data_IF_982064036280
#
_entry.id   IF_982064036280
#
_cell.length_a   1.000
_cell.length_b   1.000
_cell.length_c   1.000
_cell.angle_alpha   90.00
_cell.angle_beta   90.00
_cell.angle_gamma   90.00
#
_symmetry.space_group_name_H-M   'P 1'
#
loop_
_entity.id
_entity.type
_entity.pdbx_description
1 polymer ?
#
# COMPACT_ATOMS: atom_id res chain seq x y z
N UNK A 1 66.06 -49.08 -21.98
CA UNK A 1 65.31 -47.57 -21.76
C UNK A 1 63.94 -47.03 -22.16
N UNK A 2 63.52 -48.39 -22.90
CA UNK A 2 62.44 -47.71 -23.52
C UNK A 2 61.54 -48.47 -22.74
N UNK A 3 60.92 -49.42 -21.86
CA UNK A 3 60.00 -49.93 -21.28
C UNK A 3 59.48 -49.21 -19.64
N UNK A 4 60.95 -48.38 -19.44
CA UNK A 4 61.06 -47.30 -18.33
C UNK A 4 59.56 -46.14 -18.62
N UNK A 5 60.13 -45.73 -19.57
CA UNK A 5 59.51 -44.68 -20.50
C UNK A 5 57.91 -45.13 -20.55
N UNK A 6 57.22 -46.18 -21.09
CA UNK A 6 56.32 -46.46 -21.14
C UNK A 6 55.39 -46.27 -19.99
N UNK A 7 56.04 -47.20 -19.01
CA UNK A 7 55.33 -47.37 -18.09
C UNK A 7 55.32 -46.09 -16.93
N UNK A 8 56.20 -44.90 -17.17
CA UNK A 8 55.67 -44.02 -16.18
C UNK A 8 54.70 -43.02 -17.20
N UNK A 9 54.71 -43.12 -18.76
CA UNK A 9 53.86 -42.51 -19.27
C UNK A 9 52.19 -43.07 -18.92
N UNK A 10 52.05 -44.73 -18.75
CA UNK A 10 51.21 -45.16 -18.20
C UNK A 10 50.62 -44.88 -16.86
N UNK A 11 51.45 -44.42 -15.67
CA UNK A 11 51.37 -43.83 -14.45
C UNK A 11 50.91 -42.31 -14.73
N UNK A 12 51.60 -41.39 -15.59
CA UNK A 12 50.56 -39.77 -15.38
C UNK A 12 49.54 -40.10 -16.00
N UNK A 13 49.36 -41.13 -17.33
CA UNK A 13 47.46 -41.48 -17.74
C UNK A 13 46.90 -41.78 -16.49
N UNK A 14 46.93 -42.72 -15.66
CA UNK A 14 46.23 -43.19 -14.72
C UNK A 14 46.40 -41.44 -13.18
N UNK A 15 47.23 -41.03 -13.68
CA UNK A 15 47.04 -39.81 -12.53
C UNK A 15 46.13 -38.43 -12.86
N UNK A 16 46.16 -38.68 -14.26
CA UNK A 16 45.53 -37.17 -14.86
C UNK A 16 44.03 -38.11 -14.95
N UNK A 17 43.59 -39.69 -15.03
CA UNK A 17 41.89 -40.20 -15.21
C UNK A 17 41.52 -40.00 -13.98
N UNK A 18 42.85 -40.23 -12.67
CA UNK A 18 41.95 -39.81 -11.38
C UNK A 18 41.75 -38.59 -10.95
N UNK A 19 42.28 -37.62 -11.57
CA UNK A 19 42.34 -36.21 -11.78
C UNK A 19 41.04 -35.70 -11.80
N UNK A 20 40.98 -36.20 -13.26
CA UNK A 20 39.21 -36.10 -14.17
C UNK A 20 37.99 -36.75 -13.16
N UNK A 21 38.34 -37.53 -12.70
CA UNK A 21 37.33 -38.65 -11.94
C UNK A 21 36.76 -37.70 -10.81
N UNK A 22 37.93 -37.19 -10.33
CA UNK A 22 37.55 -36.31 -8.63
C UNK A 22 36.84 -34.83 -9.39
N UNK A 23 37.36 -34.40 -10.28
CA UNK A 23 36.83 -32.86 -10.70
C UNK A 23 35.40 -33.16 -11.19
N UNK A 24 34.97 -34.85 -11.85
CA UNK A 24 33.50 -34.80 -12.32
C UNK A 24 32.73 -35.24 -11.17
N UNK A 25 32.94 -35.63 -10.17
CA UNK A 25 32.40 -35.92 -8.65
C UNK A 25 31.86 -34.61 -8.53
N UNK A 26 32.98 -33.69 -8.29
CA UNK A 26 32.89 -31.81 -7.83
C UNK A 26 31.70 -31.39 -8.59
N UNK A 27 31.74 -31.43 -10.38
CA UNK A 27 30.95 -30.91 -11.04
C UNK A 27 29.46 -31.41 -10.73
N UNK A 28 29.31 -32.93 -10.68
CA UNK A 28 28.01 -33.53 -10.05
C UNK A 28 27.67 -33.07 -8.85
N UNK A 29 28.17 -33.03 -7.71
CA UNK A 29 27.98 -32.45 -6.81
C UNK A 29 27.50 -30.86 -6.87
N UNK A 30 28.09 -30.15 -7.20
CA UNK A 30 27.67 -28.77 -7.91
C UNK A 30 27.05 -28.67 -8.47
N UNK A 31 26.27 -29.14 -9.97
CA UNK A 31 25.23 -29.23 -10.47
C UNK A 31 23.34 -29.88 -10.08
N UNK A 32 23.94 -30.70 -8.60
CA UNK A 32 23.05 -31.19 -7.48
C UNK A 32 22.18 -30.07 -6.64
N UNK A 33 23.65 -29.43 -6.35
CA UNK A 33 23.05 -28.33 -5.79
C UNK A 33 22.59 -27.10 -6.34
N UNK A 34 23.39 -26.77 -7.40
CA UNK A 34 22.76 -25.32 -8.23
C UNK A 34 20.91 -26.16 -8.59
N UNK A 35 20.42 -27.40 -8.71
CA UNK A 35 19.07 -27.45 -9.50
C UNK A 35 18.77 -27.91 -8.19
N UNK A 36 18.73 -27.84 -6.89
CA UNK A 36 18.32 -27.48 -5.32
C UNK A 36 18.12 -26.26 -4.83
N UNK A 37 19.21 -25.54 -5.28
CA UNK A 37 18.83 -24.22 -5.26
C UNK A 37 18.12 -23.31 -6.11
N UNK A 38 17.52 -23.67 -7.10
CA UNK A 38 17.16 -23.47 -8.27
C UNK A 38 15.72 -23.90 -7.57
N UNK A 39 15.37 -25.09 -7.56
CA UNK A 39 13.72 -25.63 -7.06
C UNK A 39 13.81 -24.95 -5.54
N UNK A 40 14.89 -24.66 -4.80
CA UNK A 40 14.05 -23.35 -3.47
C UNK A 40 13.67 -21.91 -3.89
N UNK A 41 14.31 -21.69 -5.54
CA UNK A 41 14.07 -20.33 -5.60
C UNK A 41 12.78 -20.54 -6.23
N UNK A 42 12.37 -21.67 -7.08
CA UNK A 42 11.01 -21.74 -7.85
C UNK A 42 10.28 -21.51 -6.76
N UNK A 43 10.31 -22.18 -5.68
CA UNK A 43 9.20 -22.70 -4.58
C UNK A 43 9.18 -21.89 -3.58
N UNK A 44 10.38 -20.31 -3.59
CA UNK A 44 9.96 -19.15 -3.50
C UNK A 44 9.50 -18.64 -4.94
N UNK A 45 8.16 -18.75 -5.44
CA UNK A 45 7.14 -17.68 -6.10
C UNK A 45 7.58 -16.28 -5.59
N UNK A 46 8.31 -16.04 -6.56
CA UNK A 46 7.63 -14.10 -7.01
C UNK A 46 6.63 -14.53 -7.36
N UNK A 47 5.54 -13.90 -7.02
CA UNK A 47 4.10 -14.01 -7.43
C UNK A 47 4.24 -13.46 -9.38
N UNK A 48 4.40 -14.47 -9.77
CA UNK A 48 4.58 -14.09 -11.19
C UNK A 48 3.09 -13.83 -12.04
N UNK A 49 2.53 -12.65 -12.04
CA UNK A 49 2.20 -12.69 -13.41
C UNK A 49 0.79 -13.24 -13.83
N UNK A 50 0.17 -13.97 -12.50
CA UNK A 50 -1.46 -13.89 -13.30
C UNK A 50 -1.73 -12.91 -11.98
N UNK A 51 -2.04 -11.56 -12.09
CA UNK A 51 -2.86 -10.75 -11.58
C UNK A 51 -4.37 -11.73 -11.59
N UNK A 52 -4.71 -12.69 -10.60
CA UNK A 52 -5.85 -12.92 -10.54
C UNK A 52 -7.04 -12.23 -11.30
N UNK A 53 -7.99 -12.50 -11.85
CA UNK A 53 -8.84 -11.63 -12.42
C UNK A 53 -9.73 -11.22 -11.45
N UNK A 54 -9.00 -10.26 -10.76
CA UNK A 54 -10.32 -9.68 -9.59
C UNK A 54 -9.97 -8.02 -9.33
N UNK A 55 -10.62 -8.00 -10.62
CA UNK A 55 -11.10 -6.03 -10.84
C UNK A 55 -11.82 -5.63 -9.37
N UNK A 56 -11.06 -5.22 -8.34
CA UNK A 56 -10.92 -4.68 -7.28
C UNK A 56 -11.48 -3.17 -7.68
N UNK A 57 -12.50 -2.61 -7.61
CA UNK A 57 -13.01 -1.77 -8.04
C UNK A 57 -12.48 -0.72 -6.66
N UNK A 58 -11.68 0.34 -6.98
CA UNK A 58 -11.30 1.42 -6.42
C UNK A 58 -11.41 2.91 -7.11
N UNK A 59 -11.89 3.45 -6.15
CA UNK A 59 -11.57 3.51 -4.51
C UNK A 59 -13.33 3.34 -4.25
N UNK A 60 -13.04 2.47 -2.83
CA UNK A 60 -14.01 2.12 -2.43
C UNK A 60 -15.03 3.59 -1.91
N UNK A 61 -16.99 3.60 -2.41
CA UNK A 61 -17.66 4.86 -1.95
C UNK A 61 -18.86 4.54 -0.65
N UNK A 62 -18.78 2.83 -0.53
CA UNK A 62 -20.46 2.86 0.23
C UNK A 62 -19.78 2.23 1.11
N UNK A 63 -20.78 1.62 2.15
CA UNK A 63 -20.42 0.78 3.38
C UNK A 63 -20.36 -0.79 2.75
N UNK A 64 -21.59 -0.58 1.46
CA UNK A 64 -21.86 -2.01 0.78
C UNK A 64 -20.30 -2.37 0.31
N UNK A 65 -20.03 -1.68 -0.41
CA UNK A 65 -18.55 -2.11 -1.21
C UNK A 65 -17.39 -2.35 0.09
N UNK A 66 -17.49 -1.93 1.21
CA UNK A 66 -16.52 -2.61 1.96
C UNK A 66 -17.22 -3.72 2.63
N UNK A 67 -18.19 -4.01 2.75
CA UNK A 67 -18.91 -5.68 3.20
C UNK A 67 -18.31 -6.41 2.36
N UNK A 68 -18.80 -5.70 0.94
CA UNK A 68 -18.13 -6.91 -0.28
C UNK A 68 -17.20 -7.09 -0.31
N UNK A 69 -16.00 -6.02 -0.19
CA UNK A 69 -14.67 -6.70 -0.46
C UNK A 69 -13.93 -7.20 0.95
N UNK A 70 -14.54 -6.90 2.38
CA UNK A 70 -14.54 -7.70 2.91
C UNK A 70 -14.85 -9.15 3.02
N UNK A 71 -15.87 -9.71 2.04
CA UNK A 71 -16.15 -11.06 2.13
C UNK A 71 -15.44 -11.98 1.32
N UNK A 72 -14.78 -11.16 -0.14
CA UNK A 72 -14.23 -11.27 -1.22
C UNK A 72 -12.90 -12.05 -0.25
N UNK A 73 -12.15 -11.10 0.65
CA UNK A 73 -11.03 -11.23 1.13
C UNK A 73 -11.06 -12.46 2.85
N UNK A 74 -12.06 -12.84 2.62
CA UNK A 74 -12.59 -14.20 3.26
C UNK A 74 -10.90 -15.05 2.85
N UNK A 75 -10.88 -15.08 1.50
CA UNK A 75 -10.09 -16.01 0.30
C UNK A 75 -8.66 -15.71 0.51
N UNK A 76 -7.67 -16.60 1.44
CA UNK A 76 -6.60 -16.09 1.30
C UNK A 76 -5.67 -15.59 0.27
N UNK A 77 -6.23 -16.84 -1.11
CA UNK A 77 -5.92 -16.18 -2.55
C UNK A 77 -6.14 -14.73 -2.88
N UNK A 78 -7.66 -14.07 -2.91
CA UNK A 78 -7.91 -13.13 -3.24
C UNK A 78 -7.29 -12.44 -2.13
N UNK A 79 -6.77 -12.55 -0.87
CA UNK A 79 -5.94 -11.12 0.13
C UNK A 79 -4.55 -10.93 -0.29
N UNK A 80 -4.11 -12.39 -0.60
CA UNK A 80 -2.38 -12.10 -1.20
C UNK A 80 -2.59 -11.50 -2.68
N UNK A 81 -3.58 -11.66 -3.66
CA UNK A 81 -4.13 -10.88 -4.73
C UNK A 81 -4.24 -9.43 -4.55
N UNK A 82 -4.72 -9.30 -3.68
CA UNK A 82 -5.18 -7.58 -2.88
C UNK A 82 -3.49 -6.66 -2.30
N UNK A 83 -3.14 -7.97 -1.95
CA UNK A 83 -1.96 -7.21 -1.47
C UNK A 83 -0.81 -6.90 -2.60
N UNK A 84 -0.55 -8.17 -3.49
CA UNK A 84 -0.04 -7.80 -4.78
C UNK A 84 -0.01 -6.74 -5.26
N UNK A 85 -1.64 -6.10 -5.22
CA UNK A 85 -2.31 -5.07 -6.34
C UNK A 85 -1.68 -4.08 -5.45
N UNK A 86 -2.04 -3.99 -4.17
CA UNK A 86 -1.32 -2.63 -3.47
C UNK A 86 0.12 -2.57 -3.47
N UNK A 87 0.96 -3.49 -3.58
CA UNK A 87 2.29 -3.34 -3.44
C UNK A 87 3.00 -2.87 -4.49
N UNK A 88 1.90 -2.76 -5.90
CA UNK A 88 2.71 -1.77 -6.72
C UNK A 88 2.34 -0.25 -6.48
N UNK A 89 1.79 0.47 -5.76
CA UNK A 89 1.39 1.72 -5.02
C UNK A 89 2.42 1.99 -5.10
N UNK A 90 3.90 2.48 -5.22
CA UNK A 90 4.93 3.17 -4.42
C UNK A 90 4.97 4.94 -4.15
N UNK A 91 5.95 5.30 -3.86
CA UNK A 91 6.04 6.84 -3.19
C UNK A 91 7.73 6.84 -2.52
N UNK A 92 8.40 8.01 -2.61
CA UNK A 92 9.48 8.26 -2.14
C UNK A 92 9.48 8.13 -0.25
N UNK A 93 8.48 8.09 0.19
CA UNK A 93 8.72 8.34 1.73
C UNK A 93 7.16 7.41 2.29
N UNK A 94 7.86 7.26 3.53
CA UNK A 94 6.60 6.21 4.13
C UNK A 94 5.38 7.26 4.10
N UNK A 95 4.90 8.26 4.57
CA UNK A 95 3.98 9.15 4.16
C UNK A 95 3.33 9.56 2.65
N UNK A 96 4.32 9.49 2.01
CA UNK A 96 3.60 9.72 0.41
C UNK A 96 3.13 8.17 0.23
N UNK A 97 3.55 6.83 0.59
CA UNK A 97 3.33 5.44 0.09
C UNK A 97 2.20 5.65 0.44
N UNK A 98 2.18 5.74 1.87
CA UNK A 98 0.69 5.36 2.89
C UNK A 98 -0.23 6.39 2.27
N UNK A 99 -0.72 7.78 2.28
CA UNK A 99 -0.86 8.50 1.56
C UNK A 99 -1.67 8.47 -0.23
N UNK A 100 -0.82 7.10 -0.92
CA UNK A 100 -0.99 6.67 -1.78
C UNK A 100 -2.00 5.58 -1.68
N UNK A 101 -1.53 4.68 -1.41
CA UNK A 101 -2.31 3.54 -0.99
C UNK A 101 -4.01 3.81 -0.25
N UNK A 102 -3.89 4.76 0.79
CA UNK A 102 -5.78 5.25 0.78
C UNK A 102 -6.22 5.75 0.45
N UNK A 103 -5.55 6.52 -0.56
CA UNK A 103 -6.47 7.92 -1.70
C UNK A 103 -7.12 6.47 -2.95
N UNK A 104 -6.18 5.72 -2.69
CA UNK A 104 -6.47 4.48 -4.04
C UNK A 104 -7.52 3.92 -3.20
N UNK A 105 -7.53 3.32 -2.36
CA UNK A 105 -8.45 2.06 -1.33
C UNK A 105 -9.77 3.14 -1.18
N UNK A 106 -10.14 3.93 -0.21
CA UNK A 106 -10.94 4.67 -0.21
C UNK A 106 -11.36 6.18 -0.61
N UNK A 107 -12.28 6.42 -1.01
CA UNK A 107 -12.65 7.57 -1.48
C UNK A 107 -12.92 8.57 -0.05
N UNK A 108 -12.59 9.92 -0.42
CA UNK A 108 -12.89 10.91 1.43
C UNK A 108 -14.48 10.67 1.83
N UNK A 109 -15.68 10.80 0.66
CA UNK A 109 -16.88 10.53 1.18
C UNK A 109 -16.90 9.53 2.80
N UNK A 110 -16.35 7.95 2.15
CA UNK A 110 -16.53 7.38 2.77
C UNK A 110 -15.19 7.23 3.99
N UNK A 111 -14.35 7.70 4.30
CA UNK A 111 -12.96 7.75 4.76
C UNK A 111 -13.77 8.76 6.21
N UNK A 112 -14.49 9.77 6.06
CA UNK A 112 -15.08 10.55 7.41
C UNK A 112 -15.67 9.50 7.94
N UNK A 113 -16.68 8.31 7.43
CA UNK A 113 -17.59 7.67 7.99
C UNK A 113 -16.70 6.77 9.07
N UNK A 114 -15.30 6.58 8.94
CA UNK A 114 -14.74 5.71 9.57
C UNK A 114 -13.72 6.37 10.89
N UNK A 115 -12.94 5.39 11.60
CA UNK A 115 -11.79 6.43 12.46
C UNK A 115 -10.99 4.68 12.79
N UNK A 116 -10.03 4.58 13.52
CA UNK A 116 -8.97 3.81 13.85
C UNK A 116 -9.76 3.24 14.68
N UNK A 117 -10.16 3.20 16.16
CA UNK A 117 -10.76 2.46 17.01
C UNK A 117 -12.69 2.02 16.41
N UNK A 118 -12.85 3.07 16.28
CA UNK A 118 -14.97 2.83 16.01
C UNK A 118 -15.68 3.75 17.32
N UNK A 119 -14.78 4.84 17.29
CA UNK A 119 -15.38 5.70 18.80
C UNK A 119 -16.45 6.79 18.48
N UNK A 120 -17.50 6.44 18.82
CA UNK A 120 -18.89 7.47 18.62
C UNK A 120 -19.30 6.83 17.52
N UNK A 121 -19.90 7.65 16.17
CA UNK A 121 -21.06 7.21 15.30
C UNK A 121 -19.74 7.01 14.49
N UNK A 122 -18.96 6.84 14.53
CA UNK A 122 -17.74 5.92 13.62
C UNK A 122 -17.48 4.68 13.15
N UNK A 123 -17.32 4.11 12.51
CA UNK A 123 -17.15 2.71 12.37
C UNK A 123 -15.46 2.46 12.66
N UNK A 124 -14.84 1.38 13.00
CA UNK A 124 -13.45 0.61 13.49
C UNK A 124 -12.73 0.34 12.04
N UNK A 125 -12.27 1.11 11.57
CA UNK A 125 -11.01 1.13 10.55
C UNK A 125 -10.61 -0.54 10.98
N UNK A 126 -9.79 -0.45 12.20
CA UNK A 126 -8.49 -1.39 12.53
C UNK A 126 -9.18 -2.72 11.94
N UNK A 127 -10.43 -3.14 12.62
CA UNK A 127 -10.50 -4.58 12.51
C UNK A 127 -10.94 -4.98 11.17
N UNK A 128 -11.04 -4.33 9.79
CA UNK A 128 -10.97 -5.04 8.55
C UNK A 128 -9.95 -5.46 8.17
N UNK A 129 -10.31 -6.75 7.26
CA UNK A 129 -9.12 -7.45 6.53
C UNK A 129 -8.44 -6.54 5.70
N UNK A 130 -8.75 -5.21 4.65
CA UNK A 130 -8.28 -4.92 4.45
C UNK A 130 -6.67 -4.57 4.58
N UNK A 131 -6.50 -3.78 5.79
CA UNK A 131 -5.85 -3.39 6.87
C UNK A 131 -4.59 -4.42 6.76
N UNK A 132 -5.12 -5.81 6.85
CA UNK A 132 -3.48 -6.80 6.97
C UNK A 132 -3.09 -6.80 5.11
N UNK A 133 -3.76 -6.46 4.51
CA UNK A 133 -3.35 -6.64 2.65
C UNK A 133 -2.69 -5.10 2.82
N UNK A 134 -3.04 -4.01 3.33
CA UNK A 134 -2.16 -2.74 3.83
C UNK A 134 -0.88 -2.56 3.86
N UNK A 135 -0.74 -3.64 5.52
CA UNK A 135 0.20 -3.89 5.86
C UNK A 135 1.00 -4.30 5.46
N UNK A 136 0.77 -5.59 4.90
CA UNK A 136 1.44 -5.85 4.13
C UNK A 136 2.42 -5.57 2.25
N UNK A 137 1.31 -4.91 2.06
CA UNK A 137 1.96 -3.73 0.53
C UNK A 137 2.85 -3.03 1.37
N UNK A 138 2.36 -2.07 1.95
CA UNK A 138 3.46 -1.31 2.98
C UNK A 138 4.76 -1.73 3.44
N UNK A 139 4.52 -2.83 4.43
CA UNK A 139 6.02 -3.84 4.48
C UNK A 139 7.04 -4.20 3.12
N UNK A 140 6.54 -4.39 1.97
CA UNK A 140 7.17 -4.66 1.11
C UNK A 140 8.16 -2.95 0.56
N UNK A 141 7.69 -1.91 0.65
CA UNK A 141 8.26 -0.61 0.70
C UNK A 141 9.40 -0.38 2.21
N UNK A 142 9.65 -1.41 2.79
CA UNK A 142 10.21 -1.15 4.18
C UNK A 142 9.33 0.12 5.43
N UNK A 143 7.97 0.08 4.86
CA UNK A 143 7.28 0.91 6.15
C UNK A 143 7.29 -0.59 7.01
N UNK A 144 7.58 0.56 8.12
CA UNK A 144 7.31 -0.80 9.87
C UNK A 144 5.61 -0.47 9.81
N UNK A 145 5.03 -1.59 10.92
CA UNK A 145 4.16 -1.76 10.90
C UNK A 145 3.42 -0.40 12.14
N UNK A 146 4.68 0.39 12.58
CA UNK A 146 3.62 1.37 13.61
C UNK A 146 3.77 2.74 12.81
N UNK A 147 4.88 2.96 11.88
CA UNK A 147 4.76 3.84 10.83
C UNK A 147 2.99 3.76 9.86
N UNK A 148 3.00 2.51 8.99
CA UNK A 148 1.78 2.38 8.81
C UNK A 148 0.47 2.58 10.10
N UNK A 149 0.75 1.99 11.22
CA UNK A 149 -0.74 2.54 11.82
C UNK A 149 -0.84 3.87 12.12
N UNK A 150 0.50 4.81 12.51
CA UNK A 150 0.25 5.90 12.64
C UNK A 150 -0.14 6.88 11.52
N UNK A 151 0.33 6.57 10.32
CA UNK A 151 0.03 7.30 9.27
C UNK A 151 -1.66 7.34 8.70
N UNK A 152 -2.25 5.70 9.21
CA UNK A 152 -3.55 5.75 8.35
C UNK A 152 -4.50 6.77 9.37
N UNK A 153 -4.31 6.44 10.62
CA UNK A 153 -4.63 7.00 12.22
C UNK A 153 -4.94 8.70 11.67
N UNK A 154 -3.41 9.43 11.21
CA UNK A 154 -3.94 10.37 10.67
C UNK A 154 -4.58 10.81 9.48
N UNK A 155 -4.21 10.03 8.75
CA UNK A 155 -4.70 9.99 7.59
C UNK A 155 -6.64 10.18 7.93
N UNK A 156 -7.43 9.04 8.08
CA UNK A 156 -8.21 9.13 8.92
C UNK A 156 -8.73 9.95 9.62
N UNK A 157 -7.76 10.41 10.65
CA UNK A 157 -8.46 11.94 11.52
C UNK A 157 -8.40 13.27 10.53
N UNK A 158 -7.52 13.02 9.53
CA UNK A 158 -7.99 14.39 8.50
C UNK A 158 -8.63 14.20 7.01
N UNK A 159 -9.41 12.99 7.50
CA UNK A 159 -10.32 13.09 6.42
C UNK A 159 -11.31 14.01 5.99
N UNK A 160 -12.59 14.46 6.89
CA UNK A 160 -12.84 15.16 6.73
C UNK A 160 -12.16 16.81 6.68
N UNK A 161 -11.13 17.14 6.86
CA UNK A 161 -10.39 18.77 6.31
C UNK A 161 -10.40 18.77 4.86
N UNK A 162 -9.97 17.24 4.21
CA UNK A 162 -9.84 17.77 2.58
C UNK A 162 -10.76 18.00 1.57
N UNK A 163 -12.13 17.74 2.11
CA UNK A 163 -12.61 18.13 0.96
C UNK A 163 -13.31 19.22 1.43
N UNK A 164 -12.45 20.63 1.75
CA UNK A 164 -12.52 21.88 1.68
C UNK A 164 -13.30 21.81 3.64
N UNK A 165 -13.22 21.14 3.90
CA UNK A 165 -13.44 20.84 5.43
C UNK A 165 -12.76 22.16 6.90
N UNK A 166 -12.01 22.29 6.10
CA UNK A 166 -10.42 23.45 6.57
C UNK A 166 -10.75 24.59 6.36
N UNK A 167 -11.38 25.06 4.63
CA UNK A 167 -12.38 26.32 4.54
C UNK A 167 -13.31 26.86 5.23
N UNK A 168 -14.04 25.58 5.24
CA UNK A 168 -15.50 25.78 5.86
C UNK A 168 -15.62 26.22 7.32
N UNK A 169 -14.23 25.59 7.50
CA UNK A 169 -14.39 26.09 9.82
C UNK A 169 -13.20 27.21 9.61
N UNK A 170 -12.64 27.84 8.70
CA UNK A 170 -11.96 28.48 8.37
C UNK A 170 -13.12 30.30 8.43
N UNK A 171 -14.07 29.44 7.52
CA UNK A 171 -15.18 30.93 6.94
C UNK A 171 -16.09 30.63 8.35
N UNK A 172 -16.67 29.64 8.84
CA UNK A 172 -17.15 29.79 10.20
C UNK A 172 -16.16 30.33 11.38
N UNK A 173 -15.23 30.40 11.36
CA UNK A 173 -14.56 30.94 12.78
C UNK A 173 -14.29 32.52 12.10
N UNK A 174 -14.37 32.87 10.88
CA UNK A 174 -14.53 33.72 10.21
C UNK A 174 -15.59 35.13 10.75
N UNK A 175 -16.84 34.17 10.37
CA UNK A 175 -18.10 34.44 10.60
C UNK A 175 -18.85 34.62 12.07
N UNK A 176 -18.02 33.93 12.97
CA UNK A 176 -18.52 33.42 14.24
C UNK A 176 -17.41 34.87 14.88
N UNK A 177 -16.31 35.57 14.42
CA UNK A 177 -15.96 36.13 15.35
C UNK A 177 -16.44 37.98 14.44
N UNK A 178 -16.81 37.89 13.37
CA UNK A 178 -17.66 39.07 13.36
C UNK A 178 -19.02 39.24 14.27
N UNK A 179 -18.94 39.96 15.08
CA UNK A 179 -19.84 40.10 15.97
C UNK A 179 -21.08 40.95 15.47
N UNK A 180 -22.40 40.70 16.21
CA UNK A 180 -23.79 41.44 15.66
C UNK A 180 -23.37 42.75 15.01
N UNK A 181 -22.44 43.60 14.96
CA UNK A 181 -22.48 44.74 14.71
C UNK A 181 -22.07 45.08 12.93
N UNK A 182 -21.78 43.89 12.76
CA UNK A 182 -21.62 44.10 10.68
C UNK A 182 -23.18 44.02 10.63
N UNK A 183 -23.83 43.17 10.85
CA UNK A 183 -25.35 42.71 10.52
C UNK A 183 -26.46 44.22 10.01
N UNK A 184 -25.97 45.23 10.87
CA UNK A 184 -26.40 46.14 11.04
C UNK A 184 -25.77 47.35 9.54
N UNK A 185 -24.67 47.16 9.45
CA UNK A 185 -24.20 48.50 8.41
C UNK A 185 -24.35 47.69 6.69
N UNK A 186 -25.28 46.22 6.68
CA UNK A 186 -25.28 46.13 5.38
C UNK A 186 -26.95 46.15 4.97
N UNK A 187 -27.86 46.61 6.21
CA UNK A 187 -29.21 46.91 5.92
C UNK A 187 -29.34 48.45 6.16
N UNK A 188 -28.63 48.73 6.11
CA UNK A 188 -28.50 50.61 6.10
C UNK A 188 -28.51 51.29 4.70
N UNK A 189 -28.14 50.74 3.71
CA UNK A 189 -27.20 50.38 2.22
C UNK A 189 -28.87 50.59 1.48
N UNK A 190 -29.87 50.36 2.25
CA UNK A 190 -31.46 50.01 1.14
C UNK A 190 -32.46 51.12 1.94
N UNK A 191 -32.45 52.18 2.55
CA UNK A 191 -33.61 53.27 2.78
C UNK A 191 -33.73 53.74 1.37
N UNK A 192 -34.62 54.38 0.48
CA UNK A 192 -34.54 54.76 -0.49
C UNK A 192 -34.63 56.72 -0.03
N UNK A 193 -34.33 57.34 -0.40
CA UNK A 193 -34.14 58.59 0.30
C UNK A 193 -35.46 59.24 -0.52
N UNK A 194 -36.54 59.02 0.40
CA UNK A 194 -38.15 59.61 -0.47
C UNK A 194 -37.75 61.38 -0.78
N UNK A 195 -38.04 61.62 -1.81
CA UNK A 195 -37.67 62.86 -1.88
C UNK A 195 -38.51 63.92 -1.20
N UNK A 196 -38.27 65.34 -0.94
CA UNK A 196 -39.66 66.00 -0.18
C UNK A 196 -40.27 66.62 -1.55
N UNK A 197 -41.22 66.69 -1.38
CA UNK A 197 -42.26 67.68 -2.13
C UNK A 197 -41.99 69.35 -2.68
N UNK A 198 -42.04 69.48 -3.46
CA UNK A 198 -42.07 71.17 -3.97
C UNK A 198 -43.11 71.64 -3.59
N UNK A 199 -43.50 72.53 -3.01
CA UNK A 199 -44.82 73.61 -3.05
C UNK A 199 -44.25 74.73 -2.43
#
# INVERSE_FOLDING_TARGET
>A
MTLKRQMMTELEKEKRDRQIFKVLEEIKAQVHQNTAILHAILKRQPLQDSLPDVSFRFPLRTREDISNLEEILKSKTKENALTMHLSTIGGTTAKDIMGRLMRHILANELATSFNWVGRGNKSPFSTLRIISSIKAAAKKHGVTEAECECHIKQWLKHSSDRDGGRKNRQHKAVEANVGPLAKITLARRHLPTSGQPKS
#
